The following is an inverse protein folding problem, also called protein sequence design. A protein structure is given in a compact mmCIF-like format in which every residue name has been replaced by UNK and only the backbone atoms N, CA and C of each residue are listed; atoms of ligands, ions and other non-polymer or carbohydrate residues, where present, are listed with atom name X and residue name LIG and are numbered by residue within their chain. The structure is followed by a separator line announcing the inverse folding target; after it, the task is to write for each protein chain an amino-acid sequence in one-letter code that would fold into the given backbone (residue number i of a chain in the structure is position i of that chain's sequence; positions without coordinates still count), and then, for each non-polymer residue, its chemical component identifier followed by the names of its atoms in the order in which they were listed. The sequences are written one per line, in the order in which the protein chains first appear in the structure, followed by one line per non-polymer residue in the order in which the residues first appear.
data_IF_062206517545
#
_entry.id   IF_062206517545
#
_cell.length_a   1.000
_cell.length_b   1.000
_cell.length_c   1.000
_cell.angle_alpha   90.00
_cell.angle_beta   90.00
_cell.angle_gamma   90.00
#
_symmetry.space_group_name_H-M   'P 1'
#
loop_
_entity.id
_entity.type
_entity.pdbx_description
1 polymer ?
#
# COMPACT_ATOMS: atom_id res chain seq x y z
N UNK A 1 -21.29 -6.44 -3.37
CA UNK A 1 -20.93 -4.86 -3.95
C UNK A 1 -19.32 -5.90 -4.61
N UNK A 2 -19.08 -4.66 -5.09
CA UNK A 2 -17.23 -4.75 -5.58
C UNK A 2 -16.46 -4.17 -4.73
N UNK A 3 -16.77 -2.97 -3.43
CA UNK A 3 -16.45 -2.87 -2.13
C UNK A 3 -17.28 -3.87 -1.31
N UNK A 4 -16.07 -4.43 -1.07
CA UNK A 4 -16.59 -5.21 0.86
C UNK A 4 -16.30 -5.07 1.68
N UNK A 5 -17.30 -4.74 2.71
CA UNK A 5 -17.20 -4.13 4.20
C UNK A 5 -17.76 -5.16 4.74
N UNK A 6 -18.45 -6.61 4.83
CA UNK A 6 -18.92 -7.15 5.38
C UNK A 6 -17.62 -8.36 5.79
N UNK A 7 -17.41 -8.49 7.26
CA UNK A 7 -16.27 -9.75 7.46
C UNK A 7 -16.71 -10.89 7.52
N UNK A 8 -17.24 -11.38 6.74
CA UNK A 8 -17.54 -12.94 6.57
C UNK A 8 -17.21 -12.88 5.19
N UNK A 9 -17.68 -12.07 4.64
CA UNK A 9 -17.20 -11.72 3.07
C UNK A 9 -15.93 -11.90 3.00
N UNK A 10 -14.86 -10.53 3.62
CA UNK A 10 -14.14 -10.39 3.77
C UNK A 10 -12.85 -11.88 3.97
N UNK A 11 -13.29 -12.91 5.53
CA UNK A 11 -13.03 -14.15 5.33
C UNK A 11 -12.86 -14.95 4.16
N UNK A 12 -13.90 -14.81 3.44
CA UNK A 12 -13.93 -15.63 2.61
C UNK A 12 -12.68 -15.36 1.45
N UNK A 13 -12.74 -14.10 1.06
CA UNK A 13 -11.75 -14.31 0.23
C UNK A 13 -10.28 -14.14 0.87
N UNK A 14 -9.94 -14.20 1.83
CA UNK A 14 -8.73 -14.68 2.99
C UNK A 14 -8.43 -16.43 3.00
N UNK A 15 -9.50 -16.72 3.24
CA UNK A 15 -9.84 -18.63 2.52
C UNK A 15 -9.62 -18.66 1.38
N UNK A 16 -10.09 -18.23 0.75
CA UNK A 16 -9.72 -18.62 -1.20
C UNK A 16 -8.26 -18.09 -1.36
N UNK A 17 -7.77 -17.18 -1.21
CA UNK A 17 -6.18 -17.17 -1.18
C UNK A 17 -5.60 -18.02 -0.27
N UNK A 18 -5.71 -18.46 0.59
CA UNK A 18 -5.12 -19.82 1.63
C UNK A 18 -4.96 -20.62 0.05
N UNK A 19 -6.50 -21.29 -0.56
CA UNK A 19 -6.64 -22.43 -0.71
C UNK A 19 -5.90 -22.35 -2.00
N UNK A 20 -5.71 -21.12 -2.61
CA UNK A 20 -5.18 -21.32 -3.90
C UNK A 20 -3.25 -20.74 -4.08
N UNK A 21 -2.89 -20.54 -2.97
CA UNK A 21 -1.29 -20.20 -2.66
C UNK A 21 -0.91 -19.10 -2.82
N UNK A 22 -1.80 -18.20 -2.78
CA UNK A 22 -2.06 -16.34 -3.32
C UNK A 22 -1.58 -16.05 -1.85
N UNK A 23 -0.74 -14.69 -2.16
CA UNK A 23 -0.51 -13.83 -0.85
C UNK A 23 -1.31 -12.72 -1.81
N UNK A 24 -2.08 -11.87 -0.82
CA UNK A 24 -2.81 -10.87 -0.82
C UNK A 24 -2.47 -9.52 -1.11
N UNK A 25 -2.21 -8.63 -1.96
CA UNK A 25 -1.11 -7.20 -2.38
C UNK A 25 -2.66 -6.52 -1.46
N UNK A 26 -1.44 -5.72 -0.81
CA UNK A 26 -2.14 -4.94 0.28
C UNK A 26 -1.34 -3.33 0.10
N UNK A 27 -1.88 -2.25 -0.63
CA UNK A 27 -0.93 -0.90 -1.31
C UNK A 27 -2.18 -0.20 -0.50
N UNK A 28 -1.10 0.88 -0.28
CA UNK A 28 -1.57 2.48 0.62
C UNK A 28 -1.76 3.20 -0.21
N UNK A 29 -2.72 3.59 -1.52
CA UNK A 29 -2.75 4.70 -1.96
C UNK A 29 -2.83 6.08 -1.50
N UNK A 30 -1.98 6.99 -1.90
CA UNK A 30 -2.13 8.11 -1.04
C UNK A 30 -3.29 9.48 -1.95
N UNK A 31 -3.25 9.04 -2.74
CA UNK A 31 -4.48 10.09 -3.93
C UNK A 31 -5.16 9.20 -4.75
N UNK A 32 -6.32 9.84 -5.16
CA UNK A 32 -7.09 8.99 -6.27
C UNK A 32 -6.32 8.64 -7.69
N UNK A 33 -5.36 9.25 -7.93
CA UNK A 33 -4.73 8.16 -8.81
C UNK A 33 -3.89 6.89 -8.92
N UNK A 34 -3.50 7.12 -7.14
CA UNK A 34 -3.06 5.75 -6.48
C UNK A 34 -3.96 4.78 -6.50
N UNK A 35 -5.06 5.02 -6.47
CA UNK A 35 -6.35 4.03 -6.16
C UNK A 35 -6.49 3.41 -7.19
N UNK A 36 -6.80 4.56 -8.32
CA UNK A 36 -7.02 4.30 -10.02
C UNK A 36 -5.95 3.54 -10.75
N UNK A 37 -4.81 3.52 -10.15
CA UNK A 37 -3.40 2.74 -10.85
C UNK A 37 -3.47 1.24 -10.16
N UNK A 38 -3.80 0.78 -9.02
CA UNK A 38 -3.97 -0.18 -8.27
C UNK A 38 -5.33 -0.87 -8.83
N UNK A 39 -6.53 -0.50 -8.92
CA UNK A 39 -7.48 -0.81 -9.35
C UNK A 39 -7.50 -1.48 -11.40
N UNK A 40 -6.84 -0.52 -11.71
CA UNK A 40 -6.04 -0.60 -12.95
C UNK A 40 -5.71 -2.04 -13.33
N UNK A 41 -4.39 -2.14 -12.46
CA UNK A 41 -3.73 -3.28 -12.51
C UNK A 41 -4.38 -4.33 -11.91
N UNK A 42 -5.53 -4.28 -11.02
CA UNK A 42 -6.21 -5.63 -10.54
C UNK A 42 -6.89 -6.14 -12.13
N UNK A 43 -7.54 -5.28 -12.69
CA UNK A 43 -8.35 -5.41 -13.66
C UNK A 43 -7.79 -6.12 -14.82
N UNK A 44 -6.71 -5.56 -15.21
CA UNK A 44 -5.67 -5.83 -16.16
C UNK A 44 -5.42 -7.43 -16.08
N UNK A 45 -4.99 -7.45 -14.59
CA UNK A 45 -4.41 -9.07 -14.64
C UNK A 45 -5.51 -10.06 -14.64
N UNK A 46 -6.30 -9.66 -13.97
CA UNK A 46 -7.93 -9.91 -13.91
C UNK A 46 -8.42 -10.66 -15.41
N UNK A 47 -8.11 -9.77 -16.16
CA UNK A 47 -8.57 -10.11 -18.04
C UNK A 47 -7.32 -11.07 -18.69
N UNK A 48 -6.40 -11.23 -18.14
CA UNK A 48 -5.15 -11.98 -18.59
C UNK A 48 -5.29 -13.32 -17.55
N UNK A 49 -5.46 -13.49 -17.08
CA UNK A 49 -6.10 -14.83 -16.19
C UNK A 49 -7.27 -15.36 -16.03
N UNK A 50 -8.06 -14.76 -16.50
CA UNK A 50 -10.00 -15.24 -17.33
C UNK A 50 -10.71 -14.72 -15.44
N UNK A 51 -10.01 -14.36 -14.75
CA UNK A 51 -10.58 -14.36 -13.25
C UNK A 51 -11.26 -12.13 -13.29
N UNK A 52 -12.57 -11.88 -13.47
CA UNK A 52 -12.93 -10.57 -13.94
C UNK A 52 -12.65 -9.87 -12.24
N UNK A 53 -12.80 -10.53 -11.17
CA UNK A 53 -13.19 -10.46 -9.95
C UNK A 53 -11.70 -10.05 -8.83
N UNK A 54 -11.07 -10.39 -9.18
CA UNK A 54 -9.77 -10.33 -8.41
C UNK A 54 -9.92 -9.59 -7.14
N UNK A 55 -9.64 -10.04 -5.86
CA UNK A 55 -9.75 -9.59 -5.07
C UNK A 55 -8.15 -8.73 -4.70
N UNK A 56 -8.27 -7.04 -4.22
CA UNK A 56 -7.21 -6.45 -3.85
C UNK A 56 -7.27 -5.16 -2.39
N UNK A 57 -6.70 -5.28 -1.78
CA UNK A 57 -6.60 -4.30 -0.42
C UNK A 57 -5.85 -3.02 -1.02
N UNK A 58 -7.41 -2.31 -1.11
CA UNK A 58 -6.49 -0.43 -0.14
C UNK A 58 -6.72 -0.21 0.92
N UNK A 59 -5.24 0.51 1.17
CA UNK A 59 -4.90 1.06 2.80
C UNK A 59 -5.01 2.06 2.34
N UNK A 60 -4.85 2.89 4.01
CA UNK A 60 -4.06 4.33 4.51
C UNK A 60 -4.52 3.91 5.74
N UNK A 61 -2.94 4.78 6.22
CA UNK A 61 -2.75 4.48 7.70
C UNK A 61 -3.62 6.33 7.82
N UNK A 62 -4.32 5.83 8.83
CA UNK A 62 -4.78 7.66 9.37
C UNK A 62 -3.64 8.35 9.92
N UNK A 63 -3.24 8.41 11.32
CA UNK A 63 -2.12 9.63 11.80
C UNK A 63 -1.07 9.11 12.26
N UNK A 64 -0.54 7.63 11.80
CA UNK A 64 0.55 6.80 11.87
C UNK A 64 1.73 7.67 11.95
N UNK A 65 2.32 7.76 12.84
CA UNK A 65 3.48 8.89 13.08
C UNK A 65 4.95 8.48 11.89
N UNK A 66 5.03 7.50 11.01
CA UNK A 66 6.05 7.25 10.05
C UNK A 66 5.38 7.61 8.68
N UNK A 67 4.19 7.58 8.45
CA UNK A 67 3.16 8.06 7.59
C UNK A 67 1.79 8.34 7.31
N UNK A 68 1.36 9.82 8.06
CA UNK A 68 0.24 9.95 8.45
C UNK A 68 -0.67 10.51 7.07
N UNK A 69 -1.11 9.45 6.53
CA UNK A 69 -1.04 9.33 5.08
C UNK A 69 -2.94 9.89 4.78
N UNK A 70 -3.95 9.48 5.76
CA UNK A 70 -5.31 10.64 6.02
C UNK A 70 -5.02 11.84 5.98
N UNK A 71 -4.23 12.18 6.92
CA UNK A 71 -4.17 14.00 7.04
C UNK A 71 -3.45 14.18 6.01
N UNK A 72 -2.30 13.89 5.30
CA UNK A 72 -2.33 14.34 3.72
C UNK A 72 -3.11 13.81 2.73
N UNK A 73 -4.10 13.83 2.40
CA UNK A 73 -4.56 13.16 1.30
C UNK A 73 -5.52 14.20 1.14
N UNK A 74 -6.03 15.50 1.98
CA UNK A 74 -6.00 16.36 1.30
C UNK A 74 -5.33 18.18 1.78
N UNK A 75 -5.08 18.71 1.29
CA UNK A 75 -4.64 20.03 1.68
C UNK A 75 -5.29 20.66 2.73
N UNK A 76 -6.20 19.94 3.25
CA UNK A 76 -6.79 20.61 4.73
C UNK A 76 -6.18 20.66 5.73
N UNK A 77 -5.13 19.64 5.90
CA UNK A 77 -4.69 18.34 6.69
C UNK A 77 -5.40 18.19 8.31
N UNK A 78 -6.52 17.41 7.97
CA UNK A 78 -7.63 16.96 8.86
C UNK A 78 -7.73 15.40 8.57
N UNK A 79 -7.13 14.69 9.48
CA UNK A 79 -7.12 13.33 9.02
C UNK A 79 -8.77 12.24 8.91
N UNK A 80 -9.76 13.12 9.34
CA UNK A 80 -10.99 11.94 9.25
C UNK A 80 -11.79 12.84 8.21
N UNK A 81 -11.45 14.00 7.85
CA UNK A 81 -11.85 14.22 6.30
C UNK A 81 -10.75 13.90 5.29
N UNK A 82 -10.35 13.81 5.06
CA UNK A 82 -8.90 12.80 4.34
C UNK A 82 -9.37 11.55 4.51
N UNK A 83 -9.72 10.28 5.40
CA UNK A 83 -10.06 9.11 5.43
C UNK A 83 -11.07 9.50 4.78
N UNK A 84 -12.41 9.90 4.89
CA UNK A 84 -13.80 9.87 4.72
C UNK A 84 -13.40 10.32 2.93
N UNK A 85 -12.60 11.09 2.58
CA UNK A 85 -12.63 11.65 0.63
C UNK A 85 -11.33 10.12 0.58
N UNK A 86 -10.70 9.67 1.06
CA UNK A 86 -10.34 8.61 0.57
C UNK A 86 -11.22 7.42 0.45
N UNK A 87 -11.97 7.21 1.50
CA UNK A 87 -13.16 5.93 1.31
C UNK A 87 -13.62 6.25 0.19
N UNK A 88 -14.55 7.65 -0.31
CA UNK A 88 -15.18 8.24 -1.08
C UNK A 88 -15.16 7.78 -2.50
N UNK A 89 -13.38 8.21 -2.55
CA UNK A 89 -13.03 8.24 -3.72
C UNK A 89 -13.21 6.19 -4.22
N UNK A 90 -12.52 5.38 -3.28
CA UNK A 90 -12.75 3.84 -3.19
C UNK A 90 -14.02 3.28 -3.87
N UNK A 91 -15.35 4.33 -2.85
CA UNK A 91 -16.19 3.85 -3.59
C UNK A 91 -16.90 4.19 -4.70
N UNK A 92 -16.39 5.41 -5.28
CA UNK A 92 -16.70 6.31 -7.12
C UNK A 92 -15.80 5.05 -7.61
N UNK A 93 -15.36 4.68 -7.54
CA UNK A 93 -14.32 3.63 -8.46
C UNK A 93 -14.94 2.77 -8.36
N UNK A 94 -15.08 1.97 -7.21
CA UNK A 94 -15.89 0.74 -6.93
C UNK A 94 -17.35 0.50 -7.10
N UNK A 95 -18.42 1.66 -7.59
CA UNK A 95 -19.97 1.60 -8.03
C UNK A 95 -19.81 0.51 -9.08
N UNK A 96 -21.01 -0.39 -8.48
CA UNK A 96 -21.66 -1.76 -9.58
C UNK A 96 -21.65 -1.47 -10.79
N UNK A 97 -22.08 -0.13 -11.54
CA UNK A 97 -21.69 0.53 -12.92
C UNK A 97 -20.68 0.98 -13.03
N UNK A 98 -19.84 1.52 -12.21
CA UNK A 98 -18.07 1.28 -12.16
C UNK A 98 -17.50 1.18 -13.24
N UNK A 99 -15.72 1.59 -13.54
CA UNK A 99 -15.44 1.00 -14.26
C UNK A 99 -14.61 -0.76 -13.74
N UNK A 100 -14.31 -0.27 -12.64
CA UNK A 100 -14.16 -1.44 -11.37
C UNK A 100 -14.50 -2.12 -10.44
N UNK A 101 -16.06 -2.49 -11.43
CA UNK A 101 -17.64 -2.74 -10.55
C UNK A 101 -17.40 -4.54 -10.01
N UNK A 102 -16.78 -4.84 -10.85
CA UNK A 102 -16.42 -6.71 -11.03
C UNK A 102 -15.35 -6.62 -9.89
N UNK A 103 -14.61 -5.89 -9.37
CA UNK A 103 -13.41 -6.44 -8.48
C UNK A 103 -13.70 -6.57 -7.02
N UNK A 104 -13.02 -7.62 -6.47
CA UNK A 104 -13.34 -8.04 -4.97
C UNK A 104 -12.78 -6.99 -4.11
N UNK A 105 -13.27 -5.37 -4.28
CA UNK A 105 -11.95 -4.55 -3.22
C UNK A 105 -12.02 -4.47 -1.50
N UNK A 106 -11.24 -4.43 -0.88
CA UNK A 106 -11.16 -4.73 0.69
C UNK A 106 -10.29 -3.37 0.80
N UNK A 107 -10.89 -2.63 1.82
CA UNK A 107 -10.05 -1.64 2.61
C UNK A 107 -9.97 -1.60 3.85
N UNK A 108 -8.99 -1.23 4.30
CA UNK A 108 -8.03 -1.29 5.06
C UNK A 108 -7.45 -0.39 6.10
N UNK A 109 -7.76 -0.10 7.17
CA UNK A 109 -6.36 0.95 7.85
C UNK A 109 -5.48 -0.02 8.54
N UNK A 110 -4.42 0.35 7.89
CA UNK A 110 -3.03 0.19 8.41
C UNK A 110 -2.36 1.29 9.58
N UNK A 111 -1.83 0.45 9.92
CA UNK A 111 -1.56 0.82 11.60
C UNK A 111 -2.14 2.13 12.35
N UNK A 112 -3.46 1.48 12.37
CA UNK A 112 -4.80 2.06 13.60
C UNK A 112 -4.01 2.00 14.58
N UNK A 113 -3.75 3.25 15.38
CA UNK A 113 -3.46 3.75 16.53
C UNK A 113 -4.01 4.12 17.29
N UNK A 114 -4.62 3.41 18.58
CA UNK A 114 -5.75 3.96 19.52
C UNK A 114 -5.82 5.12 20.26
N UNK A 115 -4.29 4.94 20.77
CA UNK A 115 -3.89 5.93 21.41
C UNK A 115 -3.09 7.49 20.89
N UNK A 116 -3.07 7.24 19.96
CA UNK A 116 -2.22 8.58 18.79
C UNK A 116 -3.32 9.18 18.13
N UNK A 117 -4.39 8.99 18.27
CA UNK A 117 -5.62 9.56 17.82
C UNK A 117 -6.46 9.11 16.33
N UNK A 118 -6.07 7.87 16.21
CA UNK A 118 -7.23 6.78 15.02
C UNK A 118 -8.33 6.15 15.86
N UNK A 119 -8.82 6.53 17.11
CA UNK A 119 -9.51 6.14 18.03
C UNK A 119 -10.89 6.42 17.41
N UNK A 120 -11.22 7.62 16.66
CA UNK A 120 -12.51 8.12 16.03
C UNK A 120 -12.43 7.31 14.73
N UNK A 121 -11.38 6.71 13.80
CA UNK A 121 -11.65 5.61 12.91
C UNK A 121 -11.86 4.35 13.19
N UNK A 122 -11.42 4.13 14.51
CA UNK A 122 -11.58 3.01 14.90
C UNK A 122 -12.25 2.29 15.82
N UNK A 123 -13.48 3.43 16.04
CA UNK A 123 -14.50 3.25 16.46
C UNK A 123 -16.05 3.84 15.87
N UNK A 124 -16.14 4.78 15.28
CA UNK A 124 -16.69 5.00 14.35
C UNK A 124 -17.12 5.22 13.09
N UNK A 125 -15.75 4.77 12.36
CA UNK A 125 -15.70 4.59 10.84
C UNK A 125 -15.65 2.96 10.14
N UNK A 126 -15.79 1.77 11.26
CA UNK A 126 -15.53 0.45 10.97
C UNK A 126 -16.63 0.06 9.82
N UNK A 127 -18.02 0.99 9.69
CA UNK A 127 -18.52 0.44 8.73
C UNK A 127 -18.29 0.49 7.24
N UNK A 128 -16.61 1.42 7.32
CA UNK A 128 -16.25 1.80 5.85
C UNK A 128 -15.19 0.58 5.59
N UNK A 129 -14.88 0.13 6.55
CA UNK A 129 -13.89 -1.00 6.39
C UNK A 129 -14.00 -2.32 6.70
N UNK A 130 -13.44 -2.64 5.39
CA UNK A 130 -13.08 -4.37 5.65
C UNK A 130 -12.15 -5.19 6.83
N UNK A 131 -11.13 -4.58 6.81
CA UNK A 131 -10.16 -4.57 8.03
C UNK A 131 -9.35 -3.82 8.79
N UNK A 132 -8.55 -3.61 9.91
CA UNK A 132 -8.20 -2.84 10.62
C UNK A 132 -6.79 -3.47 11.38
N UNK A 133 -5.79 -3.07 10.90
CA UNK A 133 -4.34 -3.21 12.20
C UNK A 133 -4.87 -2.29 13.36
N UNK A 134 -5.30 -2.83 14.20
CA UNK A 134 -5.30 -2.65 15.66
C UNK A 134 -3.59 -2.55 16.47
N UNK A 135 -3.20 -1.18 16.27
CA UNK A 135 -1.51 -1.37 15.86
C UNK A 135 -1.43 -0.88 17.38
N UNK A 136 -0.98 -2.04 18.33
CA UNK A 136 -0.51 -1.73 19.95
C UNK A 136 0.96 -1.71 20.32
N UNK A 137 1.89 -2.10 19.14
CA UNK A 137 3.35 -2.45 18.77
C UNK A 137 3.98 -1.61 19.92
N UNK A 138 3.59 -0.28 20.03
CA UNK A 138 4.33 0.35 20.91
C UNK A 138 4.16 0.64 22.33
N UNK A 139 3.52 -0.52 22.82
CA UNK A 139 3.27 -1.15 24.00
C UNK A 139 3.96 -2.03 24.53
N UNK A 140 3.94 -2.19 25.57
CA UNK A 140 4.39 -4.21 26.49
C UNK A 140 3.86 -5.09 25.90
N UNK A 141 4.45 -5.86 25.81
CA UNK A 141 3.71 -6.96 24.56
C UNK A 141 2.32 -7.62 25.71
N UNK A 142 2.48 -7.65 27.32
CA UNK A 142 1.03 -7.85 27.79
C UNK A 142 0.03 -6.83 27.46
N UNK A 143 0.58 -5.62 27.69
CA UNK A 143 -0.65 -4.24 27.39
C UNK A 143 -0.83 -4.56 26.12
N UNK A 144 -0.27 -4.89 24.53
CA UNK A 144 -0.45 -5.50 23.58
C UNK A 144 -1.67 -6.30 23.70
N UNK A 145 -1.02 -7.53 24.36
CA UNK A 145 -2.18 -8.28 23.82
C UNK A 145 -3.50 -8.36 25.02
N UNK A 146 -3.50 -7.74 26.07
CA UNK A 146 -4.71 -7.10 26.70
C UNK A 146 -5.65 -6.28 25.58
N UNK A 147 -5.02 -5.19 25.05
CA UNK A 147 -5.89 -4.45 24.40
C UNK A 147 -6.46 -5.01 23.25
N UNK A 148 -5.45 -5.36 22.61
CA UNK A 148 -5.71 -6.07 21.01
C UNK A 148 -6.77 -7.21 21.30
N UNK A 149 -7.04 -7.95 22.17
CA UNK A 149 -7.85 -9.43 22.74
C UNK A 149 -9.56 -8.44 23.00
N UNK A 150 -9.37 -7.34 23.67
CA UNK A 150 -10.65 -6.77 24.24
C UNK A 150 -10.93 -5.60 22.69
N UNK A 151 -10.10 -5.54 22.03
CA UNK A 151 -10.72 -5.08 20.53
C UNK A 151 -10.90 -6.21 19.89
N UNK A 152 -10.28 -6.94 19.74
CA UNK A 152 -10.98 -8.11 18.49
C UNK A 152 -12.10 -8.47 19.07
N UNK A 153 -12.31 -9.28 20.35
CA UNK A 153 -13.79 -9.72 20.58
C UNK A 153 -14.82 -8.72 20.49
N UNK A 154 -14.71 -7.16 20.77
CA UNK A 154 -15.81 -6.30 20.48
C UNK A 154 -16.16 -5.96 18.63
N UNK A 155 -15.22 -6.26 17.79
CA UNK A 155 -15.75 -5.95 16.51
C UNK A 155 -15.26 -7.49 15.69
N UNK A 156 -14.69 -8.30 16.03
CA UNK A 156 -14.90 -9.96 15.47
C UNK A 156 -15.84 -9.85 13.87
N UNK A 157 -17.31 -9.73 14.44
CA UNK A 157 -18.29 -9.65 13.15
C UNK A 157 -18.40 -8.45 12.85
N UNK A 158 -17.69 -7.30 12.84
CA UNK A 158 -17.92 -6.40 11.86
C UNK A 158 -16.67 -6.05 11.21
N UNK A 159 -15.05 -6.66 11.05
CA UNK A 159 -14.19 -6.48 10.32
C UNK A 159 -13.17 -7.39 11.03
N UNK A 160 -12.36 -8.01 9.87
CA UNK A 160 -11.02 -8.37 10.18
C UNK A 160 -10.09 -7.52 10.91
N UNK A 161 -9.87 -7.90 12.57
CA UNK A 161 -8.26 -7.59 12.82
C UNK A 161 -7.05 -8.32 12.67
N UNK A 162 -6.13 -7.46 12.69
CA UNK A 162 -4.51 -7.61 12.14
C UNK A 162 -4.03 -7.00 13.32
N UNK A 163 -3.21 -7.20 13.66
CA UNK A 163 -2.08 -7.22 15.36
C UNK A 163 -0.98 -7.32 15.48
N UNK A 164 0.02 -6.53 15.25
CA UNK A 164 1.48 -6.50 15.47
C UNK A 164 1.95 -6.77 16.74
N UNK A 165 2.99 -8.05 16.38
CA UNK A 165 2.91 -8.91 17.77
C UNK A 165 3.66 -8.70 18.48
N UNK A 166 4.77 -7.96 18.27
CA UNK A 166 6.13 -7.52 19.24
C UNK A 166 5.72 -6.23 19.43
N UNK A 167 6.70 -5.74 20.55
CA UNK A 167 7.27 -4.29 21.21
C UNK A 167 8.40 -3.57 20.43
N UNK A 168 7.66 -2.62 19.10
CA UNK A 168 7.91 -1.85 18.47
C UNK A 168 8.98 -0.65 19.01
N UNK A 169 10.29 -0.76 19.50
CA UNK A 169 11.44 0.39 19.62
C UNK A 169 11.48 1.18 17.96
N UNK A 170 11.19 2.62 18.26
CA UNK A 170 11.68 3.60 17.20
C UNK A 170 12.90 3.94 17.27
N UNK A 171 13.85 4.27 16.53
CA UNK A 171 15.21 3.65 15.72
C UNK A 171 16.04 5.27 16.29
N UNK A 172 17.05 4.74 17.09
CA UNK A 172 17.35 5.98 17.90
C UNK A 172 17.06 6.11 19.63
N UNK A 173 16.58 5.45 19.85
CA UNK A 173 15.42 5.23 21.64
C UNK A 173 16.54 5.10 22.52
N UNK A 174 17.40 3.91 22.20
CA UNK A 174 18.09 3.38 23.14
C UNK A 174 18.97 2.25 22.99
N UNK A 175 19.69 1.34 23.94
CA UNK A 175 20.13 -0.57 23.81
C UNK A 175 19.01 -1.02 23.12
N UNK A 176 17.97 -1.12 23.24
CA UNK A 176 17.12 -2.39 23.00
C UNK A 176 16.75 -2.16 21.48
N UNK A 177 16.74 -3.81 20.74
CA UNK A 177 17.05 -3.41 19.59
C UNK A 177 15.19 -4.25 19.11
N UNK A 178 14.92 -4.26 17.99
CA UNK A 178 13.76 -4.87 17.65
C UNK A 178 14.04 -6.25 17.25
N UNK A 179 13.33 -7.72 18.31
CA UNK A 179 13.74 -8.91 17.42
C UNK A 179 12.96 -9.40 16.39
N UNK A 180 13.57 -10.62 15.91
CA UNK A 180 12.65 -11.37 15.20
C UNK A 180 11.65 -12.14 16.00
N UNK A 181 10.07 -11.85 15.48
CA UNK A 181 9.53 -12.69 16.11
C UNK A 181 9.67 -14.07 16.49
N UNK A 182 9.20 -14.98 17.94
CA UNK A 182 9.70 -16.21 17.52
C UNK A 182 8.21 -16.69 17.84
N UNK A 183 8.31 -18.15 17.79
CA UNK A 183 6.95 -19.20 17.24
C UNK A 183 6.51 -19.27 19.00
N UNK A 184 6.84 -18.92 20.03
CA UNK A 184 6.32 -18.86 20.95
C UNK A 184 5.82 -17.64 21.08
N UNK A 185 6.35 -16.36 20.65
CA UNK A 185 5.89 -15.01 20.97
C UNK A 185 4.53 -15.06 20.25
N UNK A 186 4.44 -15.52 18.56
CA UNK A 186 3.60 -15.51 17.49
C UNK A 186 2.34 -16.49 18.19
N UNK A 187 2.35 -17.64 18.78
CA UNK A 187 1.60 -18.50 19.40
C UNK A 187 0.71 -18.06 20.51
N UNK A 188 1.46 -17.31 21.36
CA UNK A 188 1.06 -16.56 23.01
C UNK A 188 0.07 -15.56 21.99
N UNK A 189 0.46 -14.64 21.89
CA UNK A 189 -0.60 -13.79 20.50
C UNK A 189 -1.14 -13.62 19.94
N UNK A 190 -1.64 -14.76 19.23
CA UNK A 190 -2.48 -15.04 18.73
C UNK A 190 -3.75 -16.26 19.58
N UNK A 191 -3.32 -16.90 20.64
CA UNK A 191 -4.21 -17.81 21.35
C UNK A 191 -4.74 -17.06 22.29
N UNK A 192 -3.96 -15.51 22.51
CA UNK A 192 -4.96 -14.79 23.53
C UNK A 192 -5.61 -13.71 23.03
N UNK A 193 -5.03 -13.18 21.80
CA UNK A 193 -5.97 -11.54 21.34
C UNK A 193 -7.15 -12.14 19.92
N UNK A 194 -6.79 -13.57 19.71
CA UNK A 194 -7.70 -14.23 18.64
C UNK A 194 -8.36 -13.33 17.31
N UNK A 195 -6.99 -13.08 17.06
CA UNK A 195 -6.62 -11.73 16.03
C UNK A 195 -7.09 -12.88 14.63
N UNK A 196 -7.21 -11.97 13.29
CA UNK A 196 -7.15 -12.59 12.17
C UNK A 196 -6.31 -13.27 11.63
N UNK A 197 -5.29 -11.80 11.52
CA UNK A 197 -3.80 -11.50 10.93
C UNK A 197 -2.77 -11.38 11.95
N UNK A 198 -1.43 -11.73 11.67
CA UNK A 198 -0.45 -10.72 12.41
C UNK A 198 0.72 -10.53 12.02
N UNK A 199 1.04 -9.55 12.25
CA UNK A 199 2.12 -8.59 11.74
C UNK A 199 3.71 -9.15 12.74
N UNK A 200 4.09 -10.46 11.78
CA UNK A 200 5.31 -10.43 12.92
C UNK A 200 6.42 -9.49 12.53
N UNK A 201 7.70 -9.45 12.96
CA UNK A 201 8.90 -8.33 13.02
C UNK A 201 9.65 -9.98 12.16
N UNK A 202 10.17 -10.05 10.69
CA UNK A 202 10.80 -10.01 9.83
C UNK A 202 12.11 -9.87 9.26
N UNK A 203 12.23 -8.50 10.02
CA UNK A 203 13.40 -7.88 9.60
C UNK A 203 13.31 -7.04 8.37
N UNK A 204 11.78 -6.77 8.60
CA UNK A 204 12.30 -6.09 6.97
C UNK A 204 11.58 -4.77 7.26
N UNK A 205 11.37 -3.94 8.65
CA UNK A 205 11.02 -3.22 9.27
C UNK A 205 12.21 -2.06 9.37
N UNK A 206 11.61 -0.63 8.91
CA UNK A 206 12.23 0.28 8.45
C UNK A 206 12.77 1.10 10.19
N UNK A 207 11.95 0.65 11.26
CA UNK A 207 12.83 1.04 12.45
C UNK A 207 13.78 -0.18 12.80
N UNK A 208 14.43 -1.12 12.52
CA UNK A 208 15.51 -1.26 12.83
C UNK A 208 16.70 -0.07 12.13
N UNK A 209 17.75 -0.11 13.10
CA UNK A 209 18.78 0.45 12.35
C UNK A 209 19.04 0.12 11.53
N UNK A 210 19.36 1.26 10.46
CA UNK A 210 19.89 1.07 9.03
C UNK A 210 20.30 0.21 8.13
N UNK A 211 21.21 -0.40 9.09
CA UNK A 211 22.77 -1.11 8.74
C UNK A 211 22.54 -3.05 7.86
N UNK A 212 21.51 -3.16 8.24
CA UNK A 212 21.22 -4.83 8.15
C UNK A 212 19.46 -5.56 8.44
N UNK A 213 18.86 -4.73 7.37
CA UNK A 213 17.79 -5.02 7.42
C UNK A 213 17.84 -5.99 6.08
N UNK A 214 16.88 -7.36 6.13
CA UNK A 214 17.23 -8.60 5.55
C UNK A 214 15.64 -9.38 5.81
N UNK A 215 15.36 -10.14 5.02
CA UNK A 215 14.06 -10.96 4.86
C UNK A 215 14.52 -12.11 5.68
N UNK A 216 13.62 -12.40 6.94
CA UNK A 216 13.61 -13.80 7.34
C UNK A 216 13.13 -15.33 6.84
N UNK A 217 12.59 -15.59 5.19
CA UNK A 217 11.81 -16.45 5.19
C UNK A 217 11.87 -17.96 5.46
N UNK A 218 12.51 -18.06 5.96
CA UNK A 218 13.05 -19.19 6.95
C UNK A 218 11.89 -19.17 8.50
N UNK A 219 12.31 -18.23 8.77
CA UNK A 219 11.59 -17.68 10.13
C UNK A 219 9.64 -17.73 10.35
N UNK A 220 9.93 -16.59 8.33
CA UNK A 220 7.88 -16.73 8.33
C UNK A 220 7.81 -18.88 8.09
N UNK A 221 8.35 -19.13 7.49
CA UNK A 221 7.51 -20.61 7.49
C UNK A 221 7.78 -21.43 8.82
N UNK A 222 8.39 -21.05 9.17
CA UNK A 222 8.23 -21.57 11.06
C UNK A 222 6.83 -21.08 11.67
N UNK A 223 6.96 -19.87 11.46
CA UNK A 223 5.80 -18.58 12.23
C UNK A 223 4.12 -19.28 11.51
N UNK A 224 4.43 -19.61 10.03
CA UNK A 224 3.06 -20.28 9.49
C UNK A 224 2.69 -20.92 9.64
N UNK A 225 3.45 -22.12 10.09
CA UNK A 225 3.82 -23.83 10.65
C UNK A 225 2.50 -23.54 11.75
N UNK A 226 3.25 -22.78 12.79
CA UNK A 226 2.78 -22.52 14.12
C UNK A 226 1.22 -22.23 14.29
N UNK A 227 1.40 -21.09 13.53
CA UNK A 227 0.45 -20.12 13.93
C UNK A 227 -0.52 -20.51 12.18
N UNK A 228 -0.87 -21.30 11.65
CA UNK A 228 -1.28 -21.15 10.31
C UNK A 228 -0.55 -19.57 9.05
N UNK A 229 -1.47 -20.16 7.66
CA UNK A 229 -0.82 -18.60 7.00
C UNK A 229 -1.87 -17.53 7.14
N UNK A 230 -1.79 -16.76 7.98
CA UNK A 230 -1.97 -15.74 8.54
C UNK A 230 -0.99 -14.60 8.81
N UNK A 231 0.00 -14.23 8.14
CA UNK A 231 0.89 -13.93 8.01
C UNK A 231 1.09 -12.63 7.25
N UNK A 232 1.13 -11.58 7.71
CA UNK A 232 1.04 -10.15 6.87
C UNK A 232 2.74 -9.44 7.12
N UNK A 233 3.23 -9.24 6.06
CA UNK A 233 4.21 -8.78 5.52
C UNK A 233 4.28 -7.38 5.44
N UNK A 234 4.91 -6.55 6.72
CA UNK A 234 5.15 -5.39 6.48
C UNK A 234 6.98 -5.01 5.72
N UNK A 235 7.10 -4.00 5.47
CA UNK A 235 8.59 -3.32 5.01
C UNK A 235 9.23 -3.64 3.92
N UNK A 236 8.46 -4.33 2.80
CA UNK A 236 8.71 -4.86 1.63
C UNK A 236 9.89 -3.84 1.14
N UNK A 237 9.94 -2.43 1.00
CA UNK A 237 11.27 -2.08 0.43
C UNK A 237 13.09 -2.68 0.69
N UNK A 238 13.03 -3.52 1.52
CA UNK A 238 13.57 -4.12 2.18
C UNK A 238 14.10 -5.37 1.26
N UNK A 239 13.25 -5.78 0.60
CA UNK A 239 13.23 -7.53 -0.18
C UNK A 239 13.95 -7.16 -1.11
N UNK A 240 14.79 -8.27 -1.37
CA UNK A 240 15.13 -8.60 -3.03
C UNK A 240 13.95 -9.12 -4.15
N UNK A 241 14.26 -8.99 -5.44
CA UNK A 241 12.93 -9.61 -6.15
C UNK A 241 12.92 -10.69 -5.77
N UNK A 242 13.82 -11.56 -5.47
CA UNK A 242 13.93 -12.86 -5.57
C UNK A 242 12.98 -13.16 -4.20
N UNK A 243 13.56 -12.73 -2.92
CA UNK A 243 12.35 -13.01 -1.58
C UNK A 243 11.04 -12.27 -1.96
N UNK A 244 10.86 -11.61 -2.74
CA UNK A 244 9.43 -10.99 -3.27
C UNK A 244 8.25 -12.51 -3.44
N UNK A 245 8.59 -13.35 -5.18
CA UNK A 245 8.26 -13.81 -5.37
C UNK A 245 8.23 -15.10 -4.24
N UNK A 246 8.78 -15.55 -3.68
CA UNK A 246 8.88 -16.39 -2.87
C UNK A 246 7.69 -16.13 -1.40
N UNK A 247 7.42 -15.50 -1.47
CA UNK A 247 6.44 -14.90 -0.12
C UNK A 247 5.84 -15.58 0.19
N UNK A 248 4.49 -16.20 -0.93
CA UNK A 248 3.64 -16.93 -0.78
C UNK A 248 3.75 -17.82 -0.44
N UNK A 249 4.84 -18.81 -0.52
CA UNK A 249 5.18 -20.15 -0.79
C UNK A 249 6.00 -20.50 0.65
N UNK A 250 6.21 -18.72 1.68
CA UNK A 250 6.90 -18.56 2.46
C UNK A 250 5.69 -18.79 4.36
N UNK A 251 3.93 -18.61 3.67
CA UNK A 251 3.32 -19.12 4.30
C UNK A 251 2.72 -16.98 4.25
N UNK A 252 3.00 -15.96 4.17
CA UNK A 252 2.42 -14.53 4.20
C UNK A 252 1.39 -14.92 3.28
N UNK A 253 0.11 -14.60 3.63
CA UNK A 253 -1.56 -14.45 3.26
C UNK A 253 -1.25 -12.78 3.07
N UNK A 254 -0.85 -11.62 3.55
CA UNK A 254 -0.95 -10.38 3.01
C UNK A 254 0.52 -9.61 2.95
N UNK A 255 0.51 -8.68 2.10
CA UNK A 255 1.82 -8.01 1.63
C UNK A 255 1.71 -6.54 1.90
N UNK A 256 2.07 -6.03 2.33
CA UNK A 256 2.06 -4.52 2.74
C UNK A 256 2.92 -3.83 1.38
N UNK A 257 2.67 -2.87 0.54
CA UNK A 257 3.46 -2.48 -0.62
C UNK A 257 3.22 -0.36 -0.82
N UNK A 258 4.14 0.14 -0.26
CA UNK A 258 3.68 1.32 -0.23
C UNK A 258 4.72 2.37 -1.46
N UNK A 259 6.06 2.28 -0.69
CA UNK A 259 7.26 3.21 -0.80
C UNK A 259 7.19 2.64 -2.60
N UNK A 260 7.37 1.38 -2.82
CA UNK A 260 7.51 1.00 -4.53
C UNK A 260 6.94 1.91 -5.38
N UNK A 261 5.38 1.76 -5.08
CA UNK A 261 4.31 2.19 -6.37
C UNK A 261 4.14 3.95 -6.25
N UNK A 262 4.69 4.83 -4.96
CA UNK A 262 5.13 6.16 -4.94
C UNK A 262 6.24 6.24 -5.52
N UNK A 263 6.71 5.89 -5.22
CA UNK A 263 8.63 5.68 -6.11
C UNK A 263 8.18 5.99 -7.41
N UNK A 264 7.52 4.75 -8.16
CA UNK A 264 7.82 4.59 -9.68
C UNK A 264 6.70 5.96 -10.06
N UNK A 265 5.81 5.97 -9.38
CA UNK A 265 4.87 6.83 -9.97
C UNK A 265 5.53 8.51 -9.93
N UNK A 266 5.90 8.83 -8.91
CA UNK A 266 6.50 10.02 -8.85
C UNK A 266 7.50 10.52 -9.88
N UNK A 267 8.48 9.34 -9.79
CA UNK A 267 9.54 9.42 -10.40
C UNK A 267 9.07 9.74 -12.13
N UNK A 268 8.37 8.35 -12.52
CA UNK A 268 7.63 8.90 -13.90
C UNK A 268 7.14 10.35 -14.30
N UNK A 269 6.42 10.68 -13.18
CA UNK A 269 5.67 12.39 -13.09
C UNK A 269 6.47 12.96 -13.58
N UNK A 270 7.80 13.22 -12.84
CA UNK A 270 9.41 14.35 -12.92
C UNK A 270 9.95 14.28 -14.21
N UNK A 271 9.81 12.89 -14.66
CA UNK A 271 10.80 12.61 -16.22
C UNK A 271 9.64 13.24 -17.06
N UNK A 272 8.39 13.11 -16.82
CA UNK A 272 7.94 13.35 -18.03
C UNK A 272 7.35 14.83 -17.86
N UNK A 273 7.65 15.31 -16.72
CA UNK A 273 7.46 16.85 -16.71
C UNK A 273 8.91 17.79 -16.93
N UNK A 274 10.00 16.73 -16.89
CA UNK A 274 11.26 17.18 -18.09
C UNK A 274 11.25 17.21 -18.90
N UNK A 275 10.88 15.93 -19.65
CA UNK A 275 10.43 15.63 -21.32
C UNK A 275 10.22 16.78 -21.16
N UNK A 276 8.50 17.65 -21.35
CA UNK A 276 7.79 18.20 -21.69
C UNK A 276 8.24 20.20 -21.47
N UNK A 277 9.47 20.39 -20.50
CA UNK A 277 9.67 21.36 -20.50
C UNK A 277 8.94 22.59 -21.62
N UNK A 278 9.68 22.19 -22.90
CA UNK A 278 9.16 22.69 -23.71
C UNK A 278 7.96 23.52 -24.18
N UNK A 279 7.18 22.48 -23.78
CA UNK A 279 5.65 22.52 -24.41
C UNK A 279 4.99 23.38 -22.90
N UNK A 280 5.97 23.60 -21.80
CA UNK A 280 5.23 24.23 -20.76
C UNK A 280 5.61 25.79 -20.76
N UNK A 281 7.23 25.83 -20.70
CA UNK A 281 7.70 27.23 -20.48
C UNK A 281 7.63 27.84 -22.15
N UNK A 282 7.88 28.91 -22.19
CA UNK A 282 8.38 29.79 -23.58
C UNK A 282 9.58 29.48 -23.82
N UNK A 283 10.37 29.82 -24.99
CA UNK A 283 11.58 29.45 -25.16
C UNK A 283 12.39 30.60 -24.59
N UNK A 284 12.15 31.28 -24.43
CA UNK A 284 12.77 32.48 -23.47
C UNK A 284 13.28 32.33 -22.03
N UNK A 285 12.08 31.63 -21.30
CA UNK A 285 12.01 31.40 -19.97
C UNK A 285 13.13 30.63 -20.00
N UNK A 286 13.09 29.35 -20.84
CA UNK A 286 14.39 28.06 -21.03
C UNK A 286 15.22 28.54 -21.23
N UNK A 287 15.39 29.93 -21.91
CA UNK A 287 17.06 30.32 -22.61
C UNK A 287 17.70 30.91 -20.86
N UNK A 288 16.88 31.52 -20.47
CA UNK A 288 17.20 31.81 -18.92
C UNK A 288 17.38 30.94 -18.18
N UNK A 289 16.80 29.64 -18.12
CA UNK A 289 17.24 28.00 -16.93
C UNK A 289 18.39 27.74 -17.70
N UNK A 290 18.76 27.86 -18.81
CA UNK A 290 20.06 27.09 -19.32
C UNK A 290 20.89 28.50 -19.14
N UNK A 291 21.15 30.02 -19.25
CA UNK A 291 22.25 30.83 -18.43
C UNK A 291 22.45 30.60 -17.00
N UNK A 292 21.16 30.24 -16.48
CA UNK A 292 21.48 30.04 -14.79
C UNK A 292 21.87 29.03 -14.50
N UNK A 293 22.22 28.32 -15.29
CA UNK A 293 23.01 26.29 -14.92
C UNK A 293 21.77 25.40 -14.54
N UNK A 294 20.68 25.83 -15.03
CA UNK A 294 19.88 24.78 -14.36
C UNK A 294 19.39 23.82 -15.27
N UNK A 295 19.42 23.94 -16.89
CA UNK A 295 19.20 22.98 -17.59
C UNK A 295 20.10 23.15 -18.85
N UNK A 296 20.53 21.63 -19.23
CA UNK A 296 21.67 21.76 -20.22
C UNK A 296 20.36 22.45 -22.04
N UNK A 297 21.47 22.64 -22.71
CA UNK A 297 20.73 23.16 -23.92
C UNK A 297 20.39 22.16 -24.93
N UNK A 298 20.05 20.59 -24.15
CA UNK A 298 19.05 20.04 -25.11
C UNK A 298 18.03 20.43 -25.29
N UNK A 299 17.22 20.96 -24.78
CA UNK A 299 15.84 21.58 -24.90
C UNK A 299 15.73 22.46 -26.18
N UNK A 300 16.88 23.09 -27.04
CA UNK A 300 17.32 23.93 -27.70
C UNK A 300 17.32 23.01 -29.45
N UNK A 301 17.84 21.58 -29.16
CA UNK A 301 18.54 20.85 -30.16
C UNK A 301 17.24 20.59 -31.22
N UNK A 302 17.40 20.41 -32.50
CA UNK A 302 16.29 20.21 -33.82
C UNK A 302 15.57 18.98 -33.45
N UNK A 303 15.87 17.81 -32.88
CA UNK A 303 15.50 16.67 -32.57
C UNK A 303 14.20 16.64 -31.28
N UNK A 304 15.10 17.75 -30.70
CA UNK A 304 13.92 17.54 -29.06
C UNK A 304 12.76 18.44 -29.69
N UNK A 305 12.61 19.50 -30.51
CA UNK A 305 12.14 20.40 -31.06
C UNK A 305 10.92 19.80 -31.54
N UNK A 306 11.63 18.82 -32.70
CA UNK A 306 10.28 18.37 -33.80
C UNK A 306 9.54 17.44 -32.65
N UNK A 307 10.55 16.20 -32.29
CA UNK A 307 9.47 15.30 -31.77
C UNK A 307 8.90 15.81 -29.99
N UNK A 308 9.02 16.22 -29.40
CA UNK A 308 8.74 16.60 -28.18
C UNK A 308 7.63 18.03 -28.33
N UNK A 309 8.04 18.80 -29.09
CA UNK A 309 7.46 20.27 -28.89
C UNK A 309 6.73 20.44 -30.41
N UNK A 310 6.75 19.32 -31.59
CA UNK A 310 5.96 19.49 -32.96
C UNK A 310 6.56 20.97 -33.60
N UNK A 311 7.72 21.06 -33.58
CA UNK A 311 8.37 22.14 -34.24
C UNK A 311 8.41 23.15 -33.57
N UNK A 312 7.57 23.38 -32.16
CA UNK A 312 7.64 24.90 -31.85
C UNK A 312 7.85 24.66 -30.07
N UNK A 313 8.84 25.13 -29.56
CA UNK A 313 8.78 25.25 -28.32
C UNK A 313 7.78 26.61 -27.48
N UNK A 314 6.85 26.58 -27.45
CA UNK A 314 5.93 27.36 -26.40
C UNK A 314 4.95 26.75 -25.56
N UNK A 315 4.54 27.83 -24.39
CA UNK A 315 3.77 26.91 -23.94
C UNK A 315 1.79 26.33 -24.48
N UNK A 316 1.80 24.79 -23.86
CA UNK A 316 0.38 24.43 -24.48
C UNK A 316 -0.42 24.02 -23.32
N UNK A 317 -1.76 24.46 -23.48
CA UNK A 317 -2.83 23.98 -22.70
C UNK A 317 -2.88 22.98 -21.87
N UNK A 318 -2.85 21.63 -23.01
CA UNK A 318 -2.66 20.42 -22.54
C UNK A 318 -1.77 19.57 -21.76
N UNK A 319 -0.85 20.69 -21.96
CA UNK A 319 0.66 20.35 -20.89
C UNK A 319 1.07 21.38 -19.60
N UNK A 320 -0.29 22.30 -19.83
CA UNK A 320 -0.82 22.73 -18.48
C UNK A 320 -1.05 22.15 -17.49
N UNK A 321 -2.68 21.40 -18.22
CA UNK A 321 -3.22 20.70 -17.85
C UNK A 321 -2.47 18.99 -16.65
N UNK A 322 -2.87 18.90 -15.67
CA UNK A 322 -2.25 17.53 -15.18
C UNK A 322 -2.30 16.78 -15.67
N UNK A 323 -3.34 16.60 -16.46
CA UNK A 323 -3.33 15.00 -17.43
C UNK A 323 -2.17 13.90 -18.01
N UNK A 324 -1.08 14.90 -18.56
CA UNK A 324 0.01 14.27 -19.22
C UNK A 324 0.97 13.82 -18.10
N UNK A 325 1.04 14.59 -16.90
CA UNK A 325 1.75 13.59 -15.04
C UNK A 325 1.03 12.69 -14.65
N UNK A 326 0.02 13.31 -14.70
CA UNK A 326 -1.26 12.06 -14.20
C UNK A 326 -0.80 10.39 -14.95
N UNK A 327 -0.93 10.71 -15.84
CA UNK A 327 -1.42 9.42 -17.26
C UNK A 327 0.22 9.13 -16.83
N UNK A 328 1.35 9.40 -16.60
CA UNK A 328 2.72 9.44 -16.74
C UNK A 328 2.82 8.31 -15.13
N UNK A 329 2.07 9.05 -14.32
CA UNK A 329 2.15 8.90 -12.57
C UNK A 329 1.45 6.76 -12.59
N UNK A 330 0.22 7.56 -13.15
CA UNK A 330 -0.90 6.24 -13.15
C UNK A 330 0.08 4.85 -13.51
N UNK A 331 0.15 5.13 -14.71
CA UNK A 331 0.83 4.10 -15.92
C UNK A 331 1.83 3.32 -15.38
N UNK A 332 3.13 4.24 -14.73
CA UNK A 332 4.41 3.31 -13.97
C UNK A 332 3.66 2.78 -12.51
N UNK A 333 3.17 3.40 -11.87
CA UNK A 333 2.25 2.78 -10.81
C UNK A 333 1.50 1.14 -11.20
N UNK A 334 0.40 1.40 -12.12
CA UNK A 334 0.03 0.18 -12.27
C UNK A 334 0.80 -0.89 -12.99
N UNK A 335 1.79 -0.71 -13.89
CA UNK A 335 2.74 -1.55 -14.10
C UNK A 335 3.38 -2.31 -13.05
N UNK A 336 3.80 -1.48 -12.33
CA UNK A 336 4.35 -2.33 -11.05
C UNK A 336 3.67 -3.19 -10.05
N UNK A 337 2.46 -2.71 -10.16
CA UNK A 337 1.27 -3.05 -9.18
C UNK A 337 0.90 -4.74 -10.33
N UNK A 338 0.83 -4.77 -10.95
CA UNK A 338 0.70 -5.95 -11.95
C UNK A 338 2.14 -6.59 -11.75
N UNK A 339 3.12 -6.51 -11.46
CA UNK A 339 4.22 -7.67 -11.52
C UNK A 339 4.00 -7.82 -10.09
N UNK A 340 3.73 -6.91 -9.30
CA UNK A 340 3.50 -7.26 -7.86
C UNK A 340 2.20 -8.52 -8.10
N UNK A 341 1.40 -8.41 -8.54
CA UNK A 341 0.39 -9.49 -8.59
C UNK A 341 0.45 -10.83 -8.78
N UNK A 342 1.27 -10.51 -10.17
CA UNK A 342 1.75 -11.70 -10.87
C UNK A 342 2.93 -12.49 -9.86
N UNK A 343 4.06 -12.10 -9.24
CA UNK A 343 4.49 -12.73 -8.45
C UNK A 343 4.58 -13.06 -7.01
N UNK A 344 2.94 -12.62 -6.51
CA UNK A 344 2.11 -13.04 -5.49
C UNK A 344 1.08 -14.19 -6.20
N UNK A 345 1.17 -14.75 -7.06
CA UNK A 345 0.66 -15.91 -7.59
C UNK A 345 -1.05 -15.53 -8.28
N UNK A 346 -1.23 -14.39 -8.08
CA UNK A 346 -3.02 -14.26 -8.50
C UNK A 346 -3.58 -14.70 -10.20
N UNK A 347 -2.40 -15.37 -10.64
CA UNK A 347 -2.70 -16.59 -11.99
C UNK A 347 -3.61 -17.44 -11.37
N UNK A 348 -3.65 -18.47 -9.97
CA UNK A 348 -4.20 -18.68 -9.18
C UNK A 348 -5.41 -18.89 -9.39
N UNK A 349 -6.10 -17.39 -9.82
CA UNK A 349 -7.55 -17.26 -9.17
C UNK A 349 -7.98 -17.22 -11.22
N UNK A 350 -7.43 -17.26 -11.77
CA UNK A 350 -8.06 -17.94 -13.35
C UNK A 350 -7.97 -19.54 -13.26
N UNK A 351 -7.47 -20.28 -12.63
CA UNK A 351 -7.42 -21.53 -13.01
C UNK A 351 -8.38 -22.28 -12.34
#
# INVERSE_FOLDING_TARGET
MPLIVDASEAREVYDEARERGVALLNLNPECPRGIEACLRAAKAVGQRVGADDLPIILSLCGIYYGRPQAKYYTSLGDPLYGFDCWVSNVEFYTADDGPFGKLRVLTHLDHGQPDAGDAEILEHRLDKLTSVMYDCSTMPFEENIQRTAAYTERVRDQVIVEGAVDEMYESGTGEQKNQITTVEHAQDYVSRTGVDIIVPNLGTEHRAAERDLRYHGDMARELSSAVGKILCLHGTSSLSPEDFVHLKDDGIIKVNLWTAVEKAGAQAAVRKAIDELGNIFPETVLGKMVDAGYLGRRYFEHDYREQICGGQIKPKLDFFAECVRRDAWVNAAQALVESCLDDLGYAAFGS
#
